data_IF_400067996569
#
_entry.id   IF_400067996569
#
_cell.length_a   1.000
_cell.length_b   1.000
_cell.length_c   1.000
_cell.angle_alpha   90.00
_cell.angle_beta   90.00
_cell.angle_gamma   90.00
#
_symmetry.space_group_name_H-M   'P 1'
#
loop_
_entity.id
_entity.type
_entity.pdbx_description
1 polymer ?
#
# COMPACT_ATOMS: atom_id res chain seq x y z
N UNK A 1 -5.79 -2.65 -16.15
CA UNK A 1 -4.97 -3.87 -15.69
C UNK A 1 -5.42 -4.23 -14.21
N UNK A 2 -5.29 -5.60 -13.98
CA UNK A 2 -5.87 -6.16 -12.78
C UNK A 2 -4.50 -6.38 -11.91
N UNK A 3 -4.88 -6.27 -10.56
CA UNK A 3 -4.06 -6.54 -9.39
C UNK A 3 -4.05 -7.80 -8.99
N UNK A 4 -2.30 -7.93 -9.43
CA UNK A 4 -1.62 -9.44 -9.35
C UNK A 4 0.12 -9.32 -9.46
N UNK A 5 0.44 -10.52 -9.06
CA UNK A 5 2.13 -10.61 -9.29
C UNK A 5 2.98 -10.74 -10.17
N UNK A 6 3.97 -9.83 -10.78
CA UNK A 6 4.16 -9.59 -11.96
C UNK A 6 5.14 -10.61 -11.92
N UNK A 7 5.97 -11.42 -10.97
CA UNK A 7 6.57 -12.89 -10.47
C UNK A 7 5.76 -14.20 -10.72
N UNK A 8 4.95 -13.85 -10.19
CA UNK A 8 4.15 -15.15 -10.68
C UNK A 8 3.06 -15.02 -11.84
N UNK A 9 2.93 -13.50 -12.62
CA UNK A 9 1.72 -13.62 -13.61
C UNK A 9 0.40 -14.27 -13.55
N UNK A 10 0.53 -13.78 -12.66
CA UNK A 10 -1.29 -14.27 -11.40
C UNK A 10 -1.58 -13.40 -10.83
N UNK A 11 -3.40 -13.20 -11.56
CA UNK A 11 -4.04 -12.05 -10.55
C UNK A 11 -4.51 -12.31 -9.39
N UNK A 12 -4.69 -11.22 -8.76
CA UNK A 12 -5.10 -11.20 -7.49
C UNK A 12 -6.56 -10.61 -6.74
N UNK A 13 -7.17 -10.63 -5.62
CA UNK A 13 -8.33 -10.68 -4.99
C UNK A 13 -8.34 -9.26 -4.42
N UNK A 14 -9.44 -8.73 -4.34
CA UNK A 14 -9.04 -7.73 -3.41
C UNK A 14 -10.98 -7.43 -2.76
N UNK A 15 -11.30 -7.43 -2.19
CA UNK A 15 -12.73 -7.27 -0.84
C UNK A 15 -13.84 -8.20 -1.95
N UNK A 16 -13.26 -9.51 -2.54
CA UNK A 16 -14.30 -10.40 -3.59
C UNK A 16 -13.97 -10.11 -5.06
N UNK A 17 -13.25 -9.01 -5.24
CA UNK A 17 -13.45 -8.85 -6.47
C UNK A 17 -11.76 -9.36 -7.12
N UNK A 18 -11.27 -9.28 -8.70
CA UNK A 18 -10.29 -9.80 -9.00
C UNK A 18 -10.41 -11.05 -9.73
N UNK A 19 -9.07 -11.81 -9.99
CA UNK A 19 -9.38 -13.25 -10.69
C UNK A 19 -7.69 -13.55 -10.19
N UNK A 20 -8.00 -14.93 -9.97
CA UNK A 20 -6.79 -15.94 -9.82
C UNK A 20 -5.91 -16.42 -11.28
N UNK A 21 -6.53 -15.92 -11.83
CA UNK A 21 -6.14 -16.39 -13.65
C UNK A 21 -4.88 -16.19 -13.78
N UNK A 22 -4.17 -16.86 -14.87
CA UNK A 22 -2.70 -16.40 -15.53
C UNK A 22 -2.73 -15.25 -16.36
N UNK A 23 -2.16 -14.34 -16.28
CA UNK A 23 -2.41 -12.85 -17.02
C UNK A 23 -0.78 -12.60 -17.63
N UNK A 24 -1.02 -11.89 -18.73
CA UNK A 24 0.02 -11.38 -19.02
C UNK A 24 0.49 -10.08 -18.52
N UNK A 25 1.43 -9.39 -18.96
CA UNK A 25 2.56 -8.62 -18.44
C UNK A 25 1.33 -7.44 -18.38
N UNK A 26 0.96 -6.85 -19.45
CA UNK A 26 0.17 -6.08 -20.08
C UNK A 26 -0.65 -6.04 -19.10
N UNK A 27 -1.83 -7.25 -18.64
CA UNK A 27 -3.13 -6.90 -17.88
C UNK A 27 -2.77 -6.95 -16.94
N UNK A 28 -1.64 -7.13 -16.40
CA UNK A 28 -1.46 -7.09 -14.58
C UNK A 28 -0.59 -5.34 -14.44
N UNK A 29 -0.59 -4.87 -15.87
CA UNK A 29 -0.21 -3.20 -15.82
C UNK A 29 -1.36 -2.49 -15.70
N UNK A 30 -1.54 -0.99 -15.40
CA UNK A 30 -2.75 -0.74 -15.76
C UNK A 30 -1.98 0.07 -16.96
N UNK A 31 -2.59 0.54 -17.54
CA UNK A 31 -2.69 1.35 -19.49
C UNK A 31 -2.80 2.48 -18.74
N UNK A 32 -1.94 3.14 -19.63
CA UNK A 32 -1.94 4.45 -19.36
C UNK A 32 -3.45 5.36 -19.78
N UNK A 33 -3.59 4.85 -21.13
CA UNK A 33 -4.55 5.40 -21.69
C UNK A 33 -6.08 5.00 -21.34
N UNK A 34 -6.05 3.92 -21.12
CA UNK A 34 -7.27 3.72 -19.82
C UNK A 34 -7.46 3.86 -19.15
N UNK A 35 -6.30 4.11 -18.59
CA UNK A 35 -6.49 5.17 -17.14
C UNK A 35 -7.02 6.36 -17.45
N UNK A 36 -6.50 7.31 -18.50
CA UNK A 36 -7.35 8.29 -19.00
C UNK A 36 -8.67 7.98 -19.20
N UNK A 37 -9.35 7.43 -20.41
CA UNK A 37 -10.40 7.25 -20.33
C UNK A 37 -11.32 6.94 -19.34
N UNK A 38 -10.49 5.84 -18.48
CA UNK A 38 -11.44 6.27 -16.97
C UNK A 38 -11.51 7.25 -16.36
N UNK A 39 -10.91 7.80 -16.36
CA UNK A 39 -10.96 9.26 -15.20
C UNK A 39 -12.05 10.27 -15.82
N UNK A 40 -11.85 10.54 -17.13
CA UNK A 40 -12.50 11.31 -18.11
C UNK A 40 -14.14 11.15 -17.97
N UNK A 41 -14.48 9.42 -17.73
CA UNK A 41 -15.73 9.16 -17.57
C UNK A 41 -15.96 9.09 -16.30
N UNK A 42 -15.33 9.32 -15.45
CA UNK A 42 -16.08 8.70 -13.98
C UNK A 42 -15.86 10.24 -13.35
N UNK A 43 -14.72 10.58 -13.48
CA UNK A 43 -14.37 12.38 -12.34
C UNK A 43 -13.84 11.67 -11.21
N UNK A 44 -13.62 10.54 -11.05
CA UNK A 44 -13.25 10.24 -9.42
C UNK A 44 -12.01 10.57 -9.36
N UNK A 45 -12.13 11.07 -7.77
CA UNK A 45 -10.99 11.77 -6.91
C UNK A 45 -9.58 11.06 -6.72
N UNK A 46 -9.36 9.95 -6.64
CA UNK A 46 -8.52 8.79 -6.36
C UNK A 46 -8.54 7.47 -7.49
N UNK A 47 -7.42 7.18 -8.04
CA UNK A 47 -7.30 6.02 -8.98
C UNK A 47 -6.37 5.27 -8.48
N UNK A 48 -7.07 3.82 -8.15
CA UNK A 48 -6.17 2.70 -8.09
C UNK A 48 -5.61 1.91 -9.17
N UNK A 49 -4.38 1.98 -9.37
CA UNK A 49 -3.29 1.72 -10.26
C UNK A 49 -2.92 0.26 -9.72
N UNK A 50 -2.46 -0.48 -10.66
CA UNK A 50 -2.11 -2.08 -11.16
C UNK A 50 -0.50 -1.40 -11.76
N UNK A 51 0.36 -2.01 -10.54
CA UNK A 51 1.95 -1.65 -11.27
C UNK A 51 2.91 -2.68 -10.91
N UNK A 52 2.05 -4.26 -10.94
CA UNK A 52 3.04 -5.44 -10.37
C UNK A 52 2.92 -5.79 -8.85
N UNK A 53 2.06 -5.13 -7.81
CA UNK A 53 1.72 -5.55 -6.67
C UNK A 53 0.65 -6.17 -6.42
N UNK A 54 0.79 -7.40 -5.69
CA UNK A 54 -0.63 -7.83 -5.20
C UNK A 54 -0.08 -7.94 -3.18
N UNK A 55 -1.38 -8.52 -2.55
CA UNK A 55 -1.56 -8.42 -1.29
C UNK A 55 -1.12 -9.36 -0.51
N UNK A 56 -1.12 -9.16 0.98
CA UNK A 56 -0.11 -10.31 1.48
C UNK A 56 0.97 -10.13 2.12
N UNK A 57 1.81 -11.41 2.64
CA UNK A 57 3.17 -11.40 3.09
C UNK A 57 3.92 -11.65 1.75
N UNK A 58 3.49 -12.88 0.93
CA UNK A 58 4.11 -13.76 0.05
C UNK A 58 4.04 -12.45 -1.22
N UNK A 59 4.58 -11.05 -1.44
CA UNK A 59 4.32 -11.02 -2.76
C UNK A 59 5.30 -10.85 -3.69
N UNK A 60 6.76 -11.53 -3.50
CA UNK A 60 7.78 -11.67 -4.00
C UNK A 60 8.29 -12.33 -3.02
N UNK A 61 9.39 -14.02 -4.08
CA UNK A 61 10.08 -15.00 -3.46
C UNK A 61 11.77 -13.76 -3.31
N UNK A 62 11.65 -13.21 -3.74
CA UNK A 62 12.95 -12.16 -3.95
C UNK A 62 12.98 -10.78 -3.79
N UNK A 63 14.00 -10.70 -3.23
CA UNK A 63 14.19 -8.65 -3.25
C UNK A 63 13.78 -8.33 -4.26
N UNK A 64 12.68 -7.72 -4.60
CA UNK A 64 12.00 -6.95 -5.65
C UNK A 64 13.55 -6.41 -6.00
N UNK A 65 13.62 -5.59 -7.12
CA UNK A 65 14.02 -5.11 -8.26
C UNK A 65 13.18 -4.08 -9.26
N UNK A 66 13.50 -3.52 -10.22
CA UNK A 66 12.72 -2.51 -10.97
C UNK A 66 12.33 -3.47 -12.18
N UNK A 67 12.39 -4.46 -12.16
CA UNK A 67 11.73 -5.28 -13.35
C UNK A 67 10.04 -5.98 -12.18
N UNK A 68 10.27 -5.20 -11.31
CA UNK A 68 9.04 -6.43 -10.17
C UNK A 68 7.71 -5.35 -10.24
N UNK A 69 8.32 -3.94 -9.95
CA UNK A 69 7.66 -2.81 -9.70
C UNK A 69 7.72 -1.96 -10.65
N UNK A 70 6.51 -1.61 -11.51
CA UNK A 70 7.01 -0.46 -12.71
C UNK A 70 6.88 0.71 -12.52
N UNK A 71 7.31 1.08 -11.60
CA UNK A 71 7.69 3.26 -11.58
C UNK A 71 7.44 3.56 -12.24
N UNK A 72 8.39 2.98 -13.81
CA UNK A 72 7.97 3.76 -14.98
C UNK A 72 6.16 4.26 -15.44
N UNK A 73 5.50 3.05 -15.30
CA UNK A 73 4.29 2.76 -15.41
C UNK A 73 3.29 3.93 -14.39
N UNK A 74 3.91 4.12 -13.37
CA UNK A 74 3.17 5.27 -12.38
C UNK A 74 3.63 6.75 -12.84
N UNK A 75 4.85 6.80 -13.71
CA UNK A 75 5.21 8.19 -14.42
C UNK A 75 4.20 8.35 -15.44
N UNK A 76 4.06 7.47 -16.58
CA UNK A 76 3.52 7.33 -17.83
C UNK A 76 1.52 7.56 -17.13
N UNK A 77 1.34 7.14 -16.01
CA UNK A 77 -0.32 7.74 -15.81
C UNK A 77 -0.27 8.86 -15.71
N UNK A 78 0.91 9.36 -14.29
CA UNK A 78 0.83 10.78 -14.13
C UNK A 78 0.80 11.70 -15.15
N UNK A 79 1.82 11.54 -15.99
CA UNK A 79 1.46 12.59 -17.11
C UNK A 79 0.49 12.52 -17.83
N UNK A 80 -0.34 11.48 -18.04
CA UNK A 80 -1.59 11.44 -18.65
C UNK A 80 -2.83 12.24 -17.72
N UNK A 81 -2.65 12.11 -16.55
CA UNK A 81 -3.54 12.41 -15.21
C UNK A 81 -3.07 13.51 -13.94
N UNK A 82 -2.25 14.60 -14.20
CA UNK A 82 -2.01 15.58 -13.89
C UNK A 82 -1.94 15.99 -12.61
N UNK A 83 -3.49 15.78 -12.06
CA UNK A 83 -4.40 16.52 -10.68
C UNK A 83 -5.12 15.09 -10.21
N UNK A 84 -4.78 13.75 -10.61
CA UNK A 84 -5.68 12.54 -9.96
C UNK A 84 -4.63 12.35 -9.28
N UNK A 85 -5.40 11.46 -8.27
CA UNK A 85 -4.87 11.40 -6.36
C UNK A 85 -4.22 9.49 -7.07
N UNK A 86 -3.33 9.09 -7.50
CA UNK A 86 -2.66 7.96 -7.48
C UNK A 86 -2.95 7.23 -6.47
N UNK A 87 -3.50 5.89 -6.08
CA UNK A 87 -3.29 4.97 -4.72
C UNK A 87 -2.92 3.74 -5.57
N UNK A 88 -1.84 3.36 -4.46
CA UNK A 88 -0.80 2.32 -4.79
C UNK A 88 -1.48 1.03 -3.31
N UNK A 89 -2.01 -0.26 -3.98
CA UNK A 89 -1.99 -1.19 -3.37
C UNK A 89 -1.42 -2.52 -3.14
N UNK A 90 -1.58 -3.28 -1.92
CA UNK A 90 -0.72 -4.17 -1.58
C UNK A 90 0.33 -3.72 -1.21
N UNK A 91 1.10 -2.46 -0.99
CA UNK A 91 1.83 -1.93 -0.36
C UNK A 91 2.75 -1.86 0.69
N UNK A 92 2.71 -3.35 1.30
CA UNK A 92 3.07 -3.01 2.62
C UNK A 92 4.49 -4.12 2.44
N UNK A 93 5.65 -3.48 3.30
CA UNK A 93 7.04 -3.53 2.79
C UNK A 93 7.75 -5.06 3.14
N UNK A 94 6.90 -5.58 4.03
CA UNK A 94 7.46 -6.72 4.97
C UNK A 94 9.04 -6.85 5.36
N UNK A 95 8.90 -5.68 6.50
CA UNK A 95 10.40 -5.99 7.00
C UNK A 95 11.12 -7.17 7.87
N UNK A 96 12.12 -7.64 7.19
CA UNK A 96 12.87 -8.28 7.79
C UNK A 96 13.02 -8.80 9.22
N UNK A 97 12.95 -7.63 9.99
CA UNK A 97 13.07 -7.70 11.13
C UNK A 97 12.19 -8.27 11.61
N UNK A 98 10.95 -8.14 11.63
CA UNK A 98 9.75 -8.58 11.94
C UNK A 98 9.68 -10.78 11.93
N UNK A 99 10.18 -10.73 10.65
CA UNK A 99 10.31 -12.21 10.01
C UNK A 99 10.96 -13.01 11.11
N UNK A 100 11.99 -12.60 10.74
CA UNK A 100 13.22 -13.22 12.21
C UNK A 100 12.52 -12.91 13.37
N UNK A 101 12.19 -11.86 14.20
CA UNK A 101 11.51 -11.85 15.07
C UNK A 101 10.42 -13.21 15.38
N UNK A 102 9.37 -13.17 14.70
CA UNK A 102 8.73 -14.49 14.41
C UNK A 102 8.88 -15.87 14.70
N UNK A 103 10.36 -16.16 13.60
CA UNK A 103 11.07 -16.78 13.67
C UNK A 103 11.66 -17.73 15.06
N UNK A 104 12.46 -16.59 15.38
CA UNK A 104 12.88 -16.35 16.63
C UNK A 104 11.88 -17.14 18.01
N UNK A 105 11.00 -16.29 18.27
CA UNK A 105 9.91 -16.48 18.95
C UNK A 105 8.39 -17.75 18.45
N UNK A 106 8.89 -18.94 17.73
CA UNK A 106 7.59 -20.14 17.98
C UNK A 106 6.95 -19.89 16.78
N UNK A 107 7.71 -18.79 15.64
CA UNK A 107 6.76 -19.00 14.30
C UNK A 107 7.25 -19.56 13.04
N UNK A 108 6.84 -20.17 12.23
CA UNK A 108 7.65 -20.81 10.92
C UNK A 108 7.25 -19.85 9.61
N UNK A 109 7.34 -18.25 9.76
CA UNK A 109 7.58 -17.23 8.45
C UNK A 109 8.24 -17.80 7.67
N UNK A 110 8.27 -18.25 6.63
CA UNK A 110 9.35 -18.23 5.08
C UNK A 110 9.82 -16.67 5.17
N UNK A 111 11.16 -16.98 4.90
CA UNK A 111 11.69 -15.32 3.76
C UNK A 111 10.96 -15.18 2.85
N UNK A 112 10.64 -13.77 2.73
CA UNK A 112 9.60 -13.51 1.63
C UNK A 112 9.79 -11.59 1.44
N UNK A 113 9.05 -11.12 0.50
CA UNK A 113 9.67 -9.58 0.60
C UNK A 113 8.35 -9.31 0.30
N UNK A 114 7.93 -7.39 0.61
CA UNK A 114 6.99 -6.56 0.27
C UNK A 114 7.89 -5.70 -0.75
N UNK A 115 6.81 -4.45 -0.80
CA UNK A 115 7.39 -3.33 -1.64
C UNK A 115 8.44 -2.22 -1.27
N UNK A 116 9.56 -2.40 -1.33
CA UNK A 116 10.66 -1.31 -1.12
C UNK A 116 10.08 -0.16 -0.72
N UNK A 117 10.23 0.33 0.20
CA UNK A 117 10.30 1.91 1.24
C UNK A 117 10.60 2.68 -0.03
N UNK A 118 11.66 3.11 -0.86
CA UNK A 118 12.50 3.84 -1.56
C UNK A 118 11.70 3.49 -2.81
N UNK A 119 10.95 2.57 -3.21
CA UNK A 119 10.48 2.52 -4.53
C UNK A 119 9.12 3.09 -4.20
N UNK A 120 7.91 3.24 -3.49
CA UNK A 120 7.11 4.10 -2.57
C UNK A 120 7.13 5.42 -2.79
N UNK A 121 8.22 5.80 -1.93
CA UNK A 121 8.75 7.19 -2.03
C UNK A 121 9.43 7.92 -3.37
N UNK A 122 9.29 7.29 -4.28
CA UNK A 122 9.86 7.48 -5.93
C UNK A 122 8.66 7.74 -6.32
N UNK A 123 7.35 6.79 -6.12
CA UNK A 123 6.10 6.66 -7.03
C UNK A 123 5.70 7.86 -5.72
N UNK A 124 5.58 8.08 -4.86
CA UNK A 124 4.83 9.28 -4.30
C UNK A 124 5.59 10.76 -5.07
N UNK A 125 6.80 11.13 -5.51
CA UNK A 125 6.69 11.95 -6.27
C UNK A 125 6.21 12.12 -7.53
N UNK A 126 5.53 10.97 -8.25
CA UNK A 126 4.70 10.90 -9.26
C UNK A 126 3.42 11.02 -9.18
N UNK A 127 2.77 11.35 -8.08
CA UNK A 127 1.31 11.30 -7.84
C UNK A 127 0.75 10.28 -7.11
N UNK A 128 1.50 9.33 -6.55
CA UNK A 128 0.77 8.55 -5.37
C UNK A 128 0.15 9.49 -4.24
N UNK A 129 -1.29 9.23 -3.41
CA UNK A 129 -1.10 10.46 -2.53
C UNK A 129 -1.65 9.30 -1.47
N UNK A 130 -1.67 7.70 -1.66
CA UNK A 130 -2.46 6.78 -0.85
C UNK A 130 -1.91 5.31 -1.52
N UNK A 131 -1.37 4.97 0.04
CA UNK A 131 -0.69 3.76 -0.05
C UNK A 131 -1.11 3.28 1.18
N UNK A 132 -1.68 1.77 0.59
CA UNK A 132 -2.18 0.68 1.14
C UNK A 132 -1.05 -0.16 2.09
N UNK A 133 -1.54 0.21 3.91
CA UNK A 133 -0.22 -1.02 4.33
C UNK A 133 -1.09 -1.98 5.62
N UNK A 134 -1.36 -2.63 5.54
CA UNK A 134 -2.05 -4.49 6.22
C UNK A 134 -0.59 -4.95 6.64
N UNK A 135 -0.65 -5.76 6.37
CA UNK A 135 0.58 -6.76 6.27
C UNK A 135 1.56 -6.33 7.36
N UNK A 136 2.12 -5.24 6.85
CA UNK A 136 3.20 -4.72 8.29
C UNK A 136 3.10 -4.82 9.57
N UNK A 137 1.28 -3.86 9.61
CA UNK A 137 1.01 -3.75 11.23
C UNK A 137 1.00 -5.19 11.53
N UNK A 138 0.34 -6.22 11.01
CA UNK A 138 -0.15 -7.49 10.96
C UNK A 138 1.13 -8.37 11.91
N UNK A 139 2.37 -8.21 10.74
CA UNK A 139 3.89 -8.61 11.09
C UNK A 139 4.29 -7.84 12.60
N UNK A 140 4.28 -6.47 12.83
CA UNK A 140 4.99 -6.04 13.68
C UNK A 140 3.96 -6.61 14.99
N UNK A 141 2.52 -6.57 15.11
CA UNK A 141 2.05 -7.14 15.98
C UNK A 141 2.42 -8.34 16.81
N UNK A 142 2.61 -9.45 15.69
CA UNK A 142 2.27 -10.38 15.61
C UNK A 142 3.37 -10.99 16.54
N UNK A 143 4.73 -10.50 16.01
CA UNK A 143 5.94 -10.17 16.40
C UNK A 143 6.47 -9.81 17.78
N UNK A 144 5.88 -8.71 18.12
CA UNK A 144 5.99 -8.82 19.40
C UNK A 144 5.19 -9.40 20.16
N UNK A 145 3.71 -9.74 20.12
CA UNK A 145 2.90 -11.19 21.19
C UNK A 145 3.50 -11.84 21.31
N UNK A 146 4.54 -12.65 20.21
CA UNK A 146 4.58 -13.95 20.34
C UNK A 146 6.34 -13.82 21.35
N UNK A 147 6.92 -12.30 20.94
CA UNK A 147 7.96 -12.44 22.10
C UNK A 147 7.49 -12.86 23.64
N UNK A 148 6.13 -11.26 23.28
CA UNK A 148 5.66 -11.49 25.27
C UNK A 148 5.48 -13.00 25.48
N UNK A 149 4.88 -13.58 24.97
CA UNK A 149 4.66 -15.06 25.42
C UNK A 149 5.50 -15.88 26.14
N UNK A 150 6.64 -15.73 24.65
CA UNK A 150 7.74 -16.79 25.30
C UNK A 150 8.79 -16.01 26.57
N UNK A 151 8.57 -14.64 26.46
CA UNK A 151 9.40 -13.86 27.83
C UNK A 151 8.91 -14.11 29.24
N UNK A 152 7.35 -13.73 29.11
CA UNK A 152 6.50 -14.27 30.09
C UNK A 152 5.35 -15.16 30.47
N UNK A 153 5.93 -16.08 30.50
CA UNK A 153 5.25 -17.40 30.46
C UNK A 153 4.14 -17.33 31.23
N UNK A 154 4.03 -16.60 32.35
CA UNK A 154 2.99 -16.59 33.72
C UNK A 154 2.10 -15.26 33.65
N UNK A 155 2.30 -14.74 32.26
CA UNK A 155 1.38 -13.72 32.03
C UNK A 155 0.13 -14.49 31.13
N UNK A 156 -0.79 -14.14 31.40
CA UNK A 156 -2.09 -14.07 30.63
C UNK A 156 -3.13 -13.01 30.64
N UNK A 157 -3.09 -11.76 30.76
CA UNK A 157 -3.68 -10.51 30.87
C UNK A 157 -3.70 -10.28 29.53
N UNK A 158 -4.55 -10.16 28.55
CA UNK A 158 -4.66 -9.77 27.29
C UNK A 158 -4.23 -7.99 27.17
N UNK A 159 -4.59 -7.31 28.06
CA UNK A 159 -3.97 -6.22 27.94
C UNK A 159 -2.12 -6.02 28.04
N UNK A 160 -1.74 -6.67 28.80
CA UNK A 160 0.50 -6.49 28.93
C UNK A 160 0.58 -6.93 27.28
N UNK A 161 -0.37 -8.44 26.70
CA UNK A 161 0.43 -8.52 25.46
C UNK A 161 0.10 -7.66 24.05
N UNK A 162 -1.55 -7.22 24.07
CA UNK A 162 -2.03 -5.73 23.72
C UNK A 162 -1.20 -4.47 23.32
N UNK A 163 -0.60 -4.29 24.64
CA UNK A 163 -0.07 -2.67 25.15
C UNK A 163 1.43 -3.07 24.06
N UNK A 164 2.31 -3.90 23.97
CA UNK A 164 3.20 -4.03 23.14
C UNK A 164 2.90 -4.58 21.78
N UNK A 165 1.77 -5.05 21.58
CA UNK A 165 1.47 -5.21 20.00
C UNK A 165 0.93 -4.10 19.67
N UNK A 166 0.20 -3.04 20.36
CA UNK A 166 -0.76 -1.82 19.64
C UNK A 166 0.90 -0.46 19.41
N UNK A 167 2.05 -0.70 20.55
CA UNK A 167 3.13 -0.05 20.42
C UNK A 167 3.66 -0.21 19.23
N UNK A 168 4.04 -1.64 18.81
CA UNK A 168 4.84 -2.04 17.67
C UNK A 168 4.23 -1.59 16.67
N UNK A 169 2.75 -1.93 16.32
CA UNK A 169 1.85 -1.33 15.29
C UNK A 169 2.06 0.75 15.39
N UNK A 170 1.85 1.10 16.38
CA UNK A 170 1.98 2.87 16.25
C UNK A 170 3.83 2.78 16.25
N UNK A 171 4.86 2.08 16.04
CA UNK A 171 6.19 2.34 16.02
C UNK A 171 6.22 2.35 14.10
N UNK A 172 5.62 1.23 13.59
CA UNK A 172 5.63 0.85 12.14
C UNK A 172 4.81 2.13 11.52
N UNK A 173 3.33 2.49 11.69
CA UNK A 173 2.72 3.59 11.05
C UNK A 173 3.69 4.65 11.37
N UNK A 174 4.17 5.12 12.45
CA UNK A 174 5.15 6.36 12.83
C UNK A 174 6.31 6.10 11.46
N UNK A 175 7.09 5.18 11.47
CA UNK A 175 7.97 4.98 10.79
C UNK A 175 7.49 5.27 9.09
N UNK A 176 6.03 4.89 8.33
CA UNK A 176 5.77 5.57 7.32
C UNK A 176 5.27 6.22 7.33
N UNK A 177 4.64 7.58 8.11
CA UNK A 177 4.62 8.89 8.32
C UNK A 177 5.35 9.57 8.01
N UNK A 178 6.82 9.30 8.41
CA UNK A 178 7.72 10.17 8.48
C UNK A 178 8.53 9.96 7.31
N UNK A 179 8.47 8.70 6.68
CA UNK A 179 9.52 8.06 5.41
C UNK A 179 8.13 8.61 4.30
N UNK A 180 6.63 8.81 4.22
CA UNK A 180 6.33 9.49 3.34
C UNK A 180 6.25 11.01 3.31
N UNK A 181 7.26 11.84 4.34
CA UNK A 181 6.68 13.56 4.54
C UNK A 181 5.26 14.09 5.10
N UNK A 182 4.84 12.91 5.68
CA UNK A 182 3.59 13.70 6.31
C UNK A 182 3.36 14.62 7.67
N UNK A 183 5.06 14.39 8.66
CA UNK A 183 5.20 14.86 9.46
C UNK A 183 4.85 16.07 9.47
N UNK A 184 4.26 16.95 10.20
CA UNK A 184 3.95 18.27 10.40
C UNK A 184 2.38 18.73 9.72
N UNK A 185 1.93 17.80 8.78
CA UNK A 185 1.04 18.36 7.70
C UNK A 185 -0.17 18.52 8.56
N UNK A 186 -0.77 17.71 9.34
CA UNK A 186 -1.96 17.55 10.01
C UNK A 186 -2.50 18.93 10.42
N UNK A 187 -1.84 19.97 11.17
CA UNK A 187 -2.22 20.69 11.83
C UNK A 187 -2.05 21.86 10.34
N UNK A 188 -1.40 21.89 9.15
CA UNK A 188 -1.66 22.84 8.32
C UNK A 188 -3.60 22.59 7.72
N UNK A 189 -4.08 21.52 7.48
CA UNK A 189 -5.40 20.79 7.30
C UNK A 189 -6.29 21.95 7.56
N UNK A 190 -7.00 22.71 7.00
CA UNK A 190 -8.68 23.49 7.22
C UNK A 190 -8.90 22.34 6.75
N UNK A 191 -9.77 21.53 7.46
CA UNK A 191 -11.07 20.47 7.30
C UNK A 191 -12.38 21.37 6.53
N UNK A 192 -12.46 21.19 5.39
CA UNK A 192 -13.85 21.54 4.77
C UNK A 192 -14.62 20.46 5.23
N UNK A 193 -16.27 21.32 5.24
CA UNK A 193 -17.67 20.39 5.64
C UNK A 193 -17.80 19.63 4.17
N UNK A 194 -18.39 18.19 4.31
CA UNK A 194 -18.78 18.03 3.15
C UNK A 194 -20.24 18.37 2.38
N UNK A 195 -20.42 19.65 2.97
CA UNK A 195 -21.25 20.54 2.04
C UNK A 195 -20.84 21.15 1.08
N UNK A 196 -19.45 22.09 2.32
CA UNK A 196 -18.73 22.51 0.76
C UNK A 196 -18.22 21.94 -0.27
N UNK A 197 -17.72 21.04 0.26
CA UNK A 197 -17.13 20.35 -0.93
C UNK A 197 -17.96 19.88 -1.93
N UNK A 198 -19.43 19.58 -1.31
CA UNK A 198 -20.33 19.57 -2.63
C UNK A 198 -20.43 20.18 -3.71
N UNK A 199 -20.75 22.02 -2.93
CA UNK A 199 -20.71 22.76 -4.06
C UNK A 199 -19.11 22.75 -4.99
N UNK A 200 -18.17 22.68 -4.21
CA UNK A 200 -17.11 22.71 -4.98
C UNK A 200 -16.79 21.95 -6.29
N UNK A 201 -17.83 20.52 -5.83
CA UNK A 201 -18.14 19.41 -7.03
C UNK A 201 -19.12 20.47 -7.73
N UNK A 202 -20.01 20.54 -7.80
CA UNK A 202 -21.36 21.56 -8.52
C UNK A 202 -20.66 22.33 -9.25
N UNK A 203 -19.87 23.59 -8.98
CA UNK A 203 -19.16 24.30 -9.96
C UNK A 203 -18.04 24.11 -10.38
N UNK A 204 -17.74 22.21 -10.56
CA UNK A 204 -16.94 21.81 -11.50
C UNK A 204 -15.12 22.43 -10.55
N UNK A 205 -15.14 22.66 -9.89
CA UNK A 205 -13.55 23.10 -9.06
C UNK A 205 -12.84 22.34 -9.01
N UNK A 206 -13.42 20.76 -9.03
CA UNK A 206 -12.59 19.59 -8.27
C UNK A 206 -12.22 18.90 -9.68
N UNK A 207 -12.78 19.05 -11.13
CA UNK A 207 -12.50 18.35 -11.93
C UNK A 207 -11.54 17.93 -12.44
N UNK A 208 -11.47 16.45 -12.85
CA UNK A 208 -10.45 15.84 -13.00
C UNK A 208 -9.85 16.35 -14.88
N UNK A 209 -8.26 16.28 -15.07
CA UNK A 209 -7.84 16.86 -15.96
C UNK A 209 -6.79 15.87 -16.77
N UNK A 210 -7.25 15.47 -18.11
CA UNK A 210 -6.72 14.36 -18.78
C UNK A 210 -6.25 14.79 -19.85
N UNK A 211 -4.99 14.59 -20.27
CA UNK A 211 -3.54 15.47 -21.40
C UNK A 211 -3.84 13.85 -22.44
#
# INVERSE_FOLDING_TARGET
GCLGSLETMKGDKEDGHGTDATMTRDQLLTDPDQAADFVQNTQLDALAIAIGTSHGAYKFTRKPTGDILSITRVKEIHDRLPNTHLVMHGSSSVPQEYLAQIRQYGGNMRETYGVPVEEICEAIKHGVRKVNIDTDIRLAMTAAIRQYFVENPEKFDPRDYLKVARKAATDMCKSRYLLFGCEGQGAKIKAKSLFAMAKDYDAGLLAQKVL
#
